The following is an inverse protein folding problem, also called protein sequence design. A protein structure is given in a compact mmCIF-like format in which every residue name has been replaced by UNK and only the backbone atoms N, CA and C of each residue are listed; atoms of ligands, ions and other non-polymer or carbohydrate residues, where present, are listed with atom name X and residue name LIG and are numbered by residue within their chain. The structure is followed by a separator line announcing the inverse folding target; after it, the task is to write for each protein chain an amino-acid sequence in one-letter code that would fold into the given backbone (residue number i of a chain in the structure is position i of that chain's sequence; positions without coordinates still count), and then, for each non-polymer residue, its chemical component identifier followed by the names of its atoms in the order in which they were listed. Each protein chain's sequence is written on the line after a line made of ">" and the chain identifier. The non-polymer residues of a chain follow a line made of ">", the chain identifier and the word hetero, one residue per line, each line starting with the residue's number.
data_IF_100653173219
#
_entry.id   IF_100653173219
#
_cell.length_a   1.000
_cell.length_b   1.000
_cell.length_c   1.000
_cell.angle_alpha   90.00
_cell.angle_beta   90.00
_cell.angle_gamma   90.00
#
_symmetry.space_group_name_H-M   'P 1'
#
loop_
_entity.id
_entity.type
_entity.pdbx_description
1 polymer ?
#
# COMPACT_ATOMS: atom_id res chain seq x y z
N UNK A 1 33.64 13.19 21.08
CA UNK A 1 34.39 12.43 20.84
C UNK A 1 34.46 10.94 20.63
N UNK A 2 33.56 11.15 19.57
CA UNK A 2 34.15 9.95 18.23
C UNK A 2 35.05 9.18 18.66
N UNK A 3 34.36 7.43 18.03
CA UNK A 3 33.99 7.18 16.94
C UNK A 3 33.84 5.10 16.82
N UNK A 4 32.91 5.14 16.46
CA UNK A 4 32.39 4.07 15.27
C UNK A 4 33.32 2.88 14.87
N UNK A 5 32.45 1.88 14.62
CA UNK A 5 33.24 0.95 14.04
C UNK A 5 32.03 -0.10 13.76
N UNK A 6 31.77 0.24 12.05
CA UNK A 6 30.94 -0.34 11.13
C UNK A 6 31.12 -2.27 11.61
N UNK A 7 30.33 -3.34 11.01
CA UNK A 7 30.71 -4.70 10.68
C UNK A 7 29.33 -4.93 9.66
N UNK A 8 30.06 -4.93 8.57
CA UNK A 8 29.93 -5.17 7.34
C UNK A 8 29.40 -7.01 7.33
N UNK A 9 28.24 -7.22 7.38
CA UNK A 9 27.53 -8.64 7.20
C UNK A 9 27.30 -9.37 5.43
N UNK A 10 28.26 -9.39 4.72
CA UNK A 10 28.08 -9.78 3.61
C UNK A 10 27.57 -11.25 3.40
N UNK A 11 26.30 -11.10 2.86
CA UNK A 11 25.46 -12.54 2.39
C UNK A 11 25.67 -13.08 0.98
N UNK A 12 26.01 -13.42 0.03
CA UNK A 12 25.51 -13.84 -0.84
C UNK A 12 25.08 -15.21 -0.60
N UNK A 13 23.86 -15.81 -1.12
CA UNK A 13 23.43 -17.19 -1.97
C UNK A 13 21.99 -16.80 -2.49
N UNK A 14 22.13 -16.80 -3.97
CA UNK A 14 21.13 -17.25 -4.62
C UNK A 14 19.25 -17.50 -4.62
N UNK A 15 18.89 -16.72 -4.46
CA UNK A 15 17.37 -16.95 -5.75
C UNK A 15 16.19 -15.90 -4.96
N UNK A 16 16.25 -15.25 -6.24
CA UNK A 16 14.76 -14.33 -6.78
C UNK A 16 14.51 -13.07 -6.13
N UNK A 17 15.60 -12.29 -5.51
CA UNK A 17 15.34 -10.69 -4.89
C UNK A 17 14.52 -10.26 -6.42
N UNK A 18 13.36 -10.49 -6.46
CA UNK A 18 12.51 -8.94 -6.91
C UNK A 18 12.79 -7.86 -5.93
N UNK A 19 13.83 -6.74 -6.61
CA UNK A 19 14.23 -5.71 -6.13
C UNK A 19 12.99 -4.97 -5.82
N UNK A 20 12.46 -4.66 -4.52
CA UNK A 20 12.17 -4.07 -3.75
C UNK A 20 13.09 -2.58 -4.44
N UNK A 21 12.68 -2.17 -5.57
CA UNK A 21 13.23 -0.80 -6.16
C UNK A 21 12.43 0.08 -5.04
N UNK A 22 13.03 0.85 -4.33
CA UNK A 22 12.52 1.99 -3.21
C UNK A 22 13.21 3.28 -4.28
N UNK A 23 11.90 3.42 -6.04
CA UNK A 23 12.14 4.18 -6.44
C UNK A 23 11.71 5.54 -5.95
N UNK A 24 12.20 6.74 -4.96
CA UNK A 24 12.13 7.54 -4.61
C UNK A 24 11.21 8.73 -5.37
N UNK A 25 10.08 8.58 -5.78
CA UNK A 25 9.15 9.10 -6.74
C UNK A 25 7.88 9.86 -5.52
N UNK A 26 7.78 11.27 -5.54
CA UNK A 26 7.15 11.24 -4.69
C UNK A 26 5.11 10.80 -4.57
N UNK A 27 5.00 9.60 -4.12
CA UNK A 27 3.76 9.20 -4.48
C UNK A 27 3.04 9.39 -3.38
N UNK A 28 1.79 9.82 -3.43
CA UNK A 28 1.15 10.33 -2.26
C UNK A 28 0.66 9.73 -1.24
N UNK A 29 0.58 10.11 -0.30
CA UNK A 29 0.16 9.58 0.88
C UNK A 29 -1.19 9.85 0.99
N UNK A 30 -1.78 9.06 1.59
CA UNK A 30 -3.13 9.43 2.31
C UNK A 30 -3.21 10.33 2.67
N UNK A 31 -3.83 11.29 2.85
CA UNK A 31 -3.66 13.04 3.37
C UNK A 31 -3.55 12.67 4.88
N UNK A 32 -2.64 12.64 5.08
CA UNK A 32 -1.50 13.29 5.99
C UNK A 32 -0.33 13.89 5.28
N UNK A 33 -0.25 14.99 5.56
CA UNK A 33 0.93 15.88 4.47
C UNK A 33 2.19 15.01 4.62
N UNK A 34 2.29 15.41 3.63
CA UNK A 34 4.22 14.52 2.83
C UNK A 34 4.95 15.42 3.95
N UNK A 35 5.18 15.09 5.30
CA UNK A 35 6.13 15.30 5.88
C UNK A 35 6.20 14.56 7.49
N UNK A 36 6.95 13.69 7.31
CA UNK A 36 7.72 12.47 8.83
C UNK A 36 8.30 11.29 8.18
N UNK A 37 9.19 11.22 7.56
CA UNK A 37 10.32 10.11 7.88
C UNK A 37 10.84 10.55 9.32
N UNK A 38 11.15 9.49 10.03
CA UNK A 38 11.13 9.68 11.27
C UNK A 38 10.07 9.47 12.55
N UNK A 39 9.51 8.35 13.02
CA UNK A 39 9.76 7.45 13.74
C UNK A 39 9.55 6.00 13.47
N UNK A 40 10.25 5.31 13.67
CA UNK A 40 9.65 3.75 13.92
C UNK A 40 9.57 3.31 15.76
N UNK A 41 8.73 4.38 16.08
CA UNK A 41 8.24 4.70 17.09
C UNK A 41 6.92 4.66 17.79
N UNK A 42 6.29 4.41 17.29
CA UNK A 42 4.96 3.30 18.04
C UNK A 42 3.89 4.84 18.56
N UNK A 43 3.69 6.10 17.67
CA UNK A 43 2.64 7.15 18.81
C UNK A 43 2.07 7.94 17.38
N UNK A 44 2.33 7.72 16.33
CA UNK A 44 1.93 8.57 15.41
C UNK A 44 0.47 8.27 14.45
N UNK A 45 -1.29 8.18 14.96
CA UNK A 45 -2.00 7.93 14.29
C UNK A 45 -2.36 9.00 13.53
N UNK A 46 -2.74 8.75 11.86
CA UNK A 46 -3.23 9.65 11.25
C UNK A 46 -4.53 9.87 10.90
N UNK A 47 -5.14 9.21 11.74
CA UNK A 47 -6.79 9.37 11.51
C UNK A 47 -7.56 8.18 12.63
N UNK A 48 -8.55 8.62 13.21
CA UNK A 48 -9.21 7.44 13.74
C UNK A 48 -10.62 7.20 12.77
N UNK A 49 -11.36 6.22 12.64
CA UNK A 49 -12.74 6.03 12.00
C UNK A 49 -13.60 4.97 12.98
N UNK A 50 -14.77 5.04 12.47
CA UNK A 50 -15.93 3.90 13.30
C UNK A 50 -15.60 2.83 12.73
N UNK A 51 -15.71 1.27 13.18
CA UNK A 51 -15.57 0.30 12.57
C UNK A 51 -16.34 0.27 11.79
N UNK A 52 -16.41 -0.73 10.74
CA UNK A 52 -17.90 -1.09 9.47
C UNK A 52 -18.30 0.33 9.01
N UNK A 53 -17.74 1.74 9.04
CA UNK A 53 -17.69 2.53 8.24
C UNK A 53 -17.33 2.55 6.67
N UNK A 54 -17.46 3.28 6.30
CA UNK A 54 -17.61 3.84 4.61
C UNK A 54 -16.45 5.34 4.97
N UNK A 55 -15.19 5.01 4.39
CA UNK A 55 -14.26 6.26 4.23
C UNK A 55 -13.89 6.87 3.04
N UNK A 56 -13.40 8.00 3.06
CA UNK A 56 -13.32 8.27 1.45
C UNK A 56 -11.39 8.47 1.33
N UNK A 57 -11.30 7.84 0.27
CA UNK A 57 -9.35 7.84 0.37
C UNK A 57 -9.41 8.71 -0.51
N UNK A 58 -8.09 9.45 -0.58
CA UNK A 58 -7.77 10.20 -1.94
C UNK A 58 -6.62 9.43 -2.29
N UNK A 59 -6.53 9.12 -3.69
CA UNK A 59 -4.76 9.02 -4.40
C UNK A 59 -4.56 9.88 -5.44
N UNK A 60 -3.60 10.17 -5.41
CA UNK A 60 -2.91 10.75 -6.44
C UNK A 60 -1.92 10.53 -7.43
N UNK A 61 -2.34 10.05 -8.44
CA UNK A 61 -1.89 9.69 -9.58
C UNK A 61 -0.90 11.05 -10.55
N UNK A 62 0.23 10.94 -9.94
CA UNK A 62 1.43 11.73 -10.85
C UNK A 62 1.87 11.71 -12.06
N UNK A 63 1.30 10.04 -12.39
CA UNK A 63 1.50 9.58 -13.52
C UNK A 63 0.83 8.66 -13.86
N UNK A 64 -0.33 8.03 -14.74
CA UNK A 64 -0.87 6.97 -15.17
C UNK A 64 -0.72 6.15 -15.71
N UNK A 65 -0.43 4.69 -15.16
CA UNK A 65 0.25 3.77 -15.82
C UNK A 65 -0.38 2.62 -16.01
N UNK A 66 -1.77 3.08 -16.08
CA UNK A 66 -2.98 1.79 -16.08
C UNK A 66 -3.30 1.15 -15.36
N UNK A 67 -4.09 0.14 -15.38
CA UNK A 67 -4.12 -0.94 -14.21
C UNK A 67 -4.97 -0.31 -12.74
N UNK A 68 -5.12 -0.82 -11.72
CA UNK A 68 -6.18 -0.62 -10.42
C UNK A 68 -5.11 -0.37 -8.91
N UNK A 69 -5.71 0.01 -8.33
CA UNK A 69 -5.57 0.58 -7.07
C UNK A 69 -6.20 -0.75 -6.18
N UNK A 70 -5.58 -1.20 -5.11
CA UNK A 70 -6.50 -2.17 -4.19
C UNK A 70 -6.07 -1.76 -2.61
N UNK A 71 -6.96 -2.53 -1.64
CA UNK A 71 -6.53 -1.91 -0.48
C UNK A 71 -6.57 -3.07 0.26
N UNK A 72 -5.92 -2.85 1.58
CA UNK A 72 -5.54 -4.09 2.72
C UNK A 72 -5.57 -3.73 3.83
N UNK A 73 -5.97 -3.87 4.50
CA UNK A 73 -5.91 -3.40 6.22
C UNK A 73 -5.02 -4.34 7.25
N UNK A 74 -4.08 -4.05 8.00
CA UNK A 74 -3.47 -4.65 9.50
C UNK A 74 -3.76 -4.28 10.53
N UNK A 75 -4.86 -5.28 11.08
CA UNK A 75 -4.86 -4.87 12.55
C UNK A 75 -3.84 -5.42 13.07
N UNK A 76 -3.30 -4.22 14.27
CA UNK A 76 -1.90 -5.18 14.90
C UNK A 76 -2.15 -5.32 16.10
N UNK A 77 -1.59 -6.58 16.61
CA UNK A 77 -1.97 -6.76 17.82
C UNK A 77 -1.69 -6.19 19.12
N UNK A 78 -0.66 -5.18 19.05
CA UNK A 78 -0.30 -4.37 19.78
C UNK A 78 0.82 -3.07 19.01
N UNK A 79 1.22 -2.02 19.77
CA UNK A 79 1.07 -1.32 19.07
C UNK A 79 3.29 -1.01 18.85
N UNK A 80 3.81 -2.18 19.15
CA UNK A 80 5.23 -2.82 19.31
C UNK A 80 5.03 -4.05 17.75
N UNK A 81 4.13 -4.26 17.70
CA UNK A 81 3.92 -5.55 16.69
C UNK A 81 4.32 -4.93 14.75
N UNK A 82 4.83 -5.18 14.20
CA UNK A 82 4.97 -5.12 12.57
C UNK A 82 4.03 -5.26 11.85
N UNK A 83 3.49 -4.70 11.06
CA UNK A 83 2.62 -5.18 10.10
C UNK A 83 3.39 -6.43 9.12
N UNK A 84 2.49 -7.62 8.51
CA UNK A 84 2.59 -8.40 7.99
C UNK A 84 2.48 -8.70 6.74
N UNK A 85 2.74 -9.03 5.93
CA UNK A 85 1.63 -9.67 4.26
C UNK A 85 0.57 -10.52 4.95
N UNK A 86 1.04 -11.24 5.58
CA UNK A 86 -0.22 -12.34 5.67
C UNK A 86 -1.70 -11.75 6.99
N UNK A 87 -0.98 -10.27 7.82
CA UNK A 87 -1.99 -10.00 7.95
C UNK A 87 -2.83 -8.95 7.07
N UNK A 88 -2.17 -8.32 5.89
CA UNK A 88 -2.79 -7.79 5.12
C UNK A 88 -3.48 -8.52 3.97
N UNK A 89 -3.39 -10.15 3.85
CA UNK A 89 -4.10 -10.75 3.15
C UNK A 89 -5.28 -10.69 3.82
N UNK A 90 -5.74 -11.56 5.24
CA UNK A 90 -6.58 -11.58 5.86
C UNK A 90 -7.26 -10.54 5.81
N UNK A 91 -7.30 -9.42 5.51
CA UNK A 91 -8.55 -8.12 5.77
C UNK A 91 -8.28 -7.38 4.36
N UNK A 92 -8.56 -8.02 3.30
CA UNK A 92 -9.04 -7.21 1.99
C UNK A 92 -9.93 -6.40 2.19
N UNK A 93 -9.80 -4.84 1.88
CA UNK A 93 -10.68 -3.93 2.00
C UNK A 93 -11.50 -3.91 0.62
N UNK A 94 -13.06 -3.60 1.01
CA UNK A 94 -14.35 -3.37 -0.41
C UNK A 94 -14.05 -2.19 -0.76
N UNK A 95 -14.31 -1.84 -1.86
CA UNK A 95 -15.11 -0.61 -2.53
C UNK A 95 -16.69 -0.64 -2.29
N UNK A 96 -17.23 0.80 -2.19
CA UNK A 96 -18.62 0.59 -1.88
C UNK A 96 -19.46 0.01 -2.98
N UNK A 97 -19.28 -0.20 -4.04
CA UNK A 97 -19.81 -0.70 -5.17
C UNK A 97 -19.60 -2.45 -4.67
N UNK A 98 -19.20 -2.92 -3.75
CA UNK A 98 -18.46 -4.23 -3.58
C UNK A 98 -17.62 -4.96 -4.31
N UNK A 99 -16.82 -4.00 -5.39
CA UNK A 99 -15.71 -4.55 -5.99
C UNK A 99 -14.26 -4.65 -4.66
N UNK A 100 -13.45 -5.90 -4.95
CA UNK A 100 -11.59 -5.20 -4.16
C UNK A 100 -10.87 -4.64 -4.82
N UNK A 101 -11.32 -3.75 -6.14
CA UNK A 101 -10.02 -3.10 -6.89
C UNK A 101 -10.77 -1.85 -7.69
N UNK A 102 -10.15 -0.65 -7.81
CA UNK A 102 -10.98 0.48 -8.35
C UNK A 102 -9.59 0.28 -9.37
N UNK A 103 -10.54 0.33 -10.93
CA UNK A 103 -9.76 0.44 -11.93
C UNK A 103 -9.46 1.97 -12.18
N UNK A 104 -8.40 2.50 -12.49
CA UNK A 104 -7.77 3.69 -12.72
C UNK A 104 -7.94 3.68 -14.31
N UNK A 105 -8.92 5.34 -14.44
CA UNK A 105 -9.27 5.44 -15.45
C UNK A 105 -8.36 6.23 -16.80
N UNK A 106 -8.72 5.64 -17.92
CA UNK A 106 -8.26 6.25 -19.31
C UNK A 106 -6.74 6.84 -19.06
N UNK A 107 -6.53 8.01 -19.18
CA UNK A 107 -5.23 8.81 -19.31
C UNK A 107 -5.22 10.11 -18.30
N UNK A 108 -6.09 10.29 -16.86
CA UNK A 108 -6.07 10.96 -16.06
C UNK A 108 -4.82 10.96 -15.17
N UNK A 109 -4.29 12.16 -14.38
CA UNK A 109 -3.53 12.34 -13.69
C UNK A 109 -4.07 13.21 -12.42
N UNK A 110 -4.12 13.46 -11.28
CA UNK A 110 -4.30 14.64 -10.00
C UNK A 110 -4.83 13.49 -8.90
N UNK A 111 -5.67 14.07 -8.08
CA UNK A 111 -6.25 13.02 -7.11
C UNK A 111 -8.10 12.39 -7.38
N UNK A 112 -7.80 11.48 -6.87
CA UNK A 112 -8.76 10.34 -7.27
C UNK A 112 -9.38 10.12 -5.90
N UNK A 113 -10.67 10.30 -5.74
CA UNK A 113 -11.51 9.60 -4.12
C UNK A 113 -12.20 8.30 -4.41
N UNK A 114 -11.83 7.72 -3.54
CA UNK A 114 -12.35 6.31 -3.33
C UNK A 114 -12.88 5.77 -2.58
N UNK A 115 -13.87 5.55 -2.43
CA UNK A 115 -15.34 5.00 -1.04
C UNK A 115 -14.81 3.52 -0.28
N UNK A 116 -14.42 3.70 0.28
CA UNK A 116 -13.70 2.08 0.85
C UNK A 116 -14.35 2.02 2.45
N UNK A 117 -14.69 0.53 2.81
CA UNK A 117 -15.61 0.01 3.40
C UNK A 117 -14.76 -0.75 4.68
N UNK A 118 -14.45 0.66 5.84
CA UNK A 118 -13.85 -0.66 6.55
C UNK A 118 -14.44 -1.96 7.46
N UNK A 119 -13.62 -2.72 7.94
CA UNK A 119 -14.05 -3.85 8.49
C UNK A 119 -14.72 -4.09 10.15
N UNK A 120 -15.66 -4.58 10.32
CA UNK A 120 -16.40 -4.22 11.57
C UNK A 120 -15.36 -4.85 12.66
N UNK A 121 -13.77 -4.10 12.40
CA UNK A 121 -12.54 -4.57 13.34
C UNK A 121 -12.20 -3.76 14.08
N UNK A 122 -12.37 -3.80 15.64
CA UNK A 122 -11.48 -2.97 16.29
C UNK A 122 -10.21 -2.68 16.18
N UNK A 123 -9.24 -1.84 16.32
CA UNK A 123 -7.88 -1.74 16.67
C UNK A 123 -7.32 -0.61 17.03
N UNK A 124 -6.49 -0.38 17.79
CA UNK A 124 -6.09 0.86 18.54
C UNK A 124 -4.81 1.05 17.34
N UNK A 125 -4.24 0.74 16.65
CA UNK A 125 -3.18 1.04 15.64
C UNK A 125 -3.05 -0.36 14.53
N UNK A 126 -3.97 0.50 13.67
CA UNK A 126 -3.82 -0.49 12.00
C UNK A 126 -3.05 -0.17 11.17
N UNK A 127 -2.63 -0.58 10.22
CA UNK A 127 -2.14 0.05 8.90
C UNK A 127 -3.11 -0.01 7.72
N UNK A 128 -3.17 0.59 7.51
CA UNK A 128 -3.88 0.59 5.67
C UNK A 128 -2.82 0.67 4.83
N UNK A 129 -2.90 -0.42 3.89
CA UNK A 129 -2.09 -0.64 3.10
C UNK A 129 -2.82 -0.23 1.64
N UNK A 130 -2.01 0.93 1.06
CA UNK A 130 -2.66 1.19 -0.64
C UNK A 130 -1.82 0.34 -1.86
N UNK A 131 -2.32 -0.42 -2.37
CA UNK A 131 -1.46 -1.09 -3.56
C UNK A 131 -1.98 -0.49 -5.14
N UNK A 132 -0.77 -0.04 -5.84
CA UNK A 132 -1.26 0.62 -6.95
C UNK A 132 -0.42 -0.75 -8.11
N UNK A 133 -0.95 -1.70 -8.57
CA UNK A 133 -0.57 -2.78 -9.73
C UNK A 133 -0.86 -1.36 -11.24
N UNK A 134 0.40 -1.75 -11.60
CA UNK A 134 0.16 -0.55 -13.31
C UNK A 134 -0.50 -1.95 -14.08
N UNK A 135 -0.56 -1.73 -15.77
CA UNK A 135 -1.11 -2.36 -16.45
C UNK A 135 -0.59 -1.71 -17.50
N UNK A 136 0.66 -1.34 -17.77
CA UNK A 136 1.27 -0.97 -19.32
C UNK A 136 2.37 -1.40 -19.35
N UNK A 137 2.56 -2.82 -18.44
CA UNK A 137 3.73 -3.42 -19.25
C UNK A 137 3.12 -4.95 -19.94
N UNK A 138 3.58 -5.15 -21.27
CA UNK A 138 3.14 -6.59 -21.90
C UNK A 138 3.76 -8.26 -21.31
N UNK A 139 2.60 -8.81 -21.58
CA UNK A 139 2.85 -10.29 -20.62
C UNK A 139 2.27 -11.20 -20.96
N UNK A 140 2.24 -12.45 -20.96
CA UNK A 140 1.58 -13.77 -20.75
C UNK A 140 0.65 -13.41 -19.88
N UNK A 141 -0.93 -13.71 -20.36
CA UNK A 141 -2.37 -13.65 -19.46
C UNK A 141 -2.54 -15.28 -18.81
N UNK A 142 -2.60 -15.66 -17.86
CA UNK A 142 -3.23 -16.60 -17.41
C UNK A 142 -4.09 -18.22 -18.74
N UNK A 143 -4.53 -18.03 -19.97
CA UNK A 143 -4.93 -18.38 -20.74
C UNK A 143 -3.91 -18.82 -21.58
N UNK A 144 -2.62 -18.11 -21.74
CA UNK A 144 -1.75 -18.45 -22.91
C UNK A 144 -1.27 -17.62 -23.42
N UNK A 145 -2.01 -16.21 -23.45
CA UNK A 145 -2.01 -15.49 -24.87
C UNK A 145 -1.60 -14.12 -24.52
N UNK A 146 -1.04 -12.99 -24.99
CA UNK A 146 0.04 -12.45 -24.77
C UNK A 146 -0.99 -11.21 -24.63
N UNK A 147 -0.92 -10.35 -23.81
CA UNK A 147 -1.64 -8.83 -23.66
C UNK A 147 -0.60 -7.91 -22.80
N UNK A 148 -1.74 -6.52 -22.95
CA UNK A 148 -0.76 -5.32 -21.93
C UNK A 148 -1.57 -5.73 -20.89
N UNK A 149 -1.38 -5.84 -19.43
CA UNK A 149 -1.05 -5.68 -18.10
C UNK A 149 -1.95 -7.40 -17.77
N UNK A 150 -1.15 -7.92 -18.71
CA UNK A 150 -0.66 -9.78 -18.48
C UNK A 150 0.90 -9.55 -17.92
N UNK A 151 0.87 -11.24 -16.44
CA UNK A 151 2.17 -10.77 -16.38
C UNK A 151 2.58 -10.26 -15.46
N UNK A 152 3.59 -10.06 -14.91
CA UNK A 152 4.22 -9.66 -13.72
C UNK A 152 3.87 -7.89 -14.28
N UNK A 153 3.49 -7.10 -13.24
CA UNK A 153 3.56 -5.58 -13.42
C UNK A 153 4.12 -4.87 -12.56
N UNK A 154 4.59 -3.32 -12.65
CA UNK A 154 4.80 -2.98 -11.62
C UNK A 154 3.96 -2.21 -10.98
N UNK A 155 4.74 -2.47 -9.24
CA UNK A 155 3.55 -2.22 -7.91
C UNK A 155 4.58 -0.93 -7.15
N UNK A 156 3.42 -0.38 -6.85
CA UNK A 156 3.81 0.86 -5.53
C UNK A 156 2.63 0.49 -4.98
N UNK A 157 3.82 0.47 -3.32
CA UNK A 157 2.70 0.08 -2.47
C UNK A 157 3.27 1.30 -1.33
N UNK A 158 1.94 1.91 -0.29
CA UNK A 158 2.04 2.60 0.86
C UNK A 158 1.39 2.45 1.66
N UNK A 159 2.02 3.16 3.23
CA UNK A 159 1.56 2.50 4.45
C UNK A 159 1.05 3.32 5.28
N UNK A 160 -0.18 3.58 5.96
CA UNK A 160 -0.69 4.73 6.97
C UNK A 160 -1.17 4.36 8.12
N UNK A 161 -0.66 4.44 9.37
CA UNK A 161 -1.13 4.42 10.67
C UNK A 161 -2.95 4.96 10.90
N UNK A 162 -3.87 4.05 10.85
CA UNK A 162 -5.00 4.14 11.70
C UNK A 162 -5.71 3.67 12.78
N UNK A 163 -6.79 4.53 13.54
CA UNK A 163 -7.56 3.68 14.61
C UNK A 163 -9.00 3.45 13.93
N UNK A 164 -9.52 2.11 14.47
CA UNK A 164 -10.98 1.93 14.28
C UNK A 164 -11.27 1.52 15.90
N UNK A 165 -12.75 2.26 16.22
CA UNK A 165 -13.51 2.29 17.09
C UNK A 165 -14.90 1.53 16.82
#
# INVERSE_FOLDING_TARGET
>A
MAELLARVLLWHSKSSLAAERLVDWNITSVTATHEMAISRLGTYRLAEYRAGSIIKTTTKLTANHAGHVEFRLCPLASKKDLETEDCFEKYPLRLKDGSTSYKIPGKITGEIEIDLVLPDVKCEQCVLQWTYVTGNSWGICEDGTGALGCGPQETFRTCSDISLS
#
